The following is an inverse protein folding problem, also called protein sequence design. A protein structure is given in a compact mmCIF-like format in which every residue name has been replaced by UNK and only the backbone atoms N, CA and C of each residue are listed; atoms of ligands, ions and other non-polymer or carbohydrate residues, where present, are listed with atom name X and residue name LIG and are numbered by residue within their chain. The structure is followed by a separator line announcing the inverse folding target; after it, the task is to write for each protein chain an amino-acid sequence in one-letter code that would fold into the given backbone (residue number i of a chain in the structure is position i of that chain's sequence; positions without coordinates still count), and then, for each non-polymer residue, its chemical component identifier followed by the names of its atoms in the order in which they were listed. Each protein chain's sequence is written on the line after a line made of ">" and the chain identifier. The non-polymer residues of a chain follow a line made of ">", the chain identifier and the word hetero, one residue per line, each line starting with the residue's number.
data_IF_930651830965
#
_entry.id   IF_930651830965
#
_cell.length_a   1.000
_cell.length_b   1.000
_cell.length_c   1.000
_cell.angle_alpha   90.00
_cell.angle_beta   90.00
_cell.angle_gamma   90.00
#
_symmetry.space_group_name_H-M   'P 1'
#
loop_
_entity.id
_entity.type
_entity.pdbx_description
1 polymer ?
#
# COMPACT_ATOMS: atom_id res chain seq x y z
N UNK A 1 9.71 2.18 12.75
CA UNK A 1 10.90 1.99 11.64
C UNK A 1 11.67 3.52 11.10
N UNK A 2 12.81 3.68 11.93
CA UNK A 2 13.72 5.22 11.16
C UNK A 2 14.33 3.97 9.66
N UNK A 3 13.48 5.53 8.63
CA UNK A 3 14.69 5.39 7.56
C UNK A 3 15.17 6.46 7.38
N UNK A 4 16.80 6.51 7.35
CA UNK A 4 17.55 7.20 7.42
C UNK A 4 17.47 7.69 5.79
N UNK A 5 18.45 8.95 5.61
CA UNK A 5 18.60 9.27 3.83
C UNK A 5 19.56 8.69 3.47
N UNK A 6 19.60 8.07 2.28
CA UNK A 6 20.07 7.01 1.59
C UNK A 6 19.48 5.14 1.82
N UNK A 7 18.88 5.14 2.77
CA UNK A 7 18.09 4.07 2.87
C UNK A 7 16.49 3.93 1.84
N UNK A 8 16.86 2.55 1.18
CA UNK A 8 15.71 2.44 0.66
C UNK A 8 15.30 0.36 1.34
N UNK A 9 13.62 0.91 1.51
CA UNK A 9 13.36 -0.68 1.45
C UNK A 9 12.47 -0.84 0.45
N UNK A 10 13.26 -1.79 -0.51
CA UNK A 10 12.53 -2.04 -1.70
C UNK A 10 11.76 -3.27 -1.86
N UNK A 11 10.52 -3.17 -2.33
CA UNK A 11 9.38 -4.82 -2.06
C UNK A 11 9.95 -6.05 -3.28
N UNK A 12 9.75 -6.24 -3.16
CA UNK A 12 9.66 -8.11 -3.94
C UNK A 12 8.82 -7.82 -5.33
N UNK A 13 9.54 -8.33 -6.12
CA UNK A 13 8.53 -8.64 -7.14
C UNK A 13 7.48 -9.52 -7.42
N UNK A 14 8.02 -10.63 -6.37
CA UNK A 14 7.16 -11.96 -6.24
C UNK A 14 6.05 -11.59 -6.01
N UNK A 15 4.78 -12.12 -6.24
CA UNK A 15 3.74 -11.56 -5.48
C UNK A 15 3.34 -12.71 -4.49
N UNK A 16 4.14 -14.10 -4.59
CA UNK A 16 4.13 -14.77 -3.38
C UNK A 16 4.76 -14.23 -2.07
N UNK A 17 5.89 -13.45 -2.22
CA UNK A 17 6.55 -12.89 -0.99
C UNK A 17 5.55 -12.27 0.17
N UNK A 18 4.30 -11.95 -0.32
CA UNK A 18 3.09 -10.94 0.29
C UNK A 18 2.07 -12.13 1.12
N UNK A 19 1.91 -12.15 2.11
CA UNK A 19 1.22 -13.34 2.79
C UNK A 19 -0.09 -12.20 2.82
N UNK A 20 -1.69 -12.97 2.55
CA UNK A 20 -2.99 -12.22 2.79
C UNK A 20 -2.96 -11.56 4.10
N UNK A 21 -3.97 -10.22 3.85
CA UNK A 21 -4.09 -9.70 5.76
C UNK A 21 -5.05 -10.69 5.89
N UNK A 22 -5.36 -11.05 7.36
CA UNK A 22 -6.03 -12.11 7.82
C UNK A 22 -7.97 -11.27 7.52
N UNK A 23 -8.95 -11.26 7.66
CA UNK A 23 -10.32 -10.96 7.70
C UNK A 23 -10.37 -10.07 8.46
N UNK A 24 -10.30 -10.36 10.02
CA UNK A 24 -10.31 -9.80 11.52
C UNK A 24 -9.55 -7.73 11.00
N UNK A 25 -8.48 -8.41 9.63
CA UNK A 25 -7.30 -6.85 9.50
C UNK A 25 -8.23 -5.92 8.37
N UNK A 26 -8.81 -7.01 7.76
CA UNK A 26 -9.43 -5.92 6.34
C UNK A 26 -10.75 -5.46 6.78
N UNK A 27 -11.16 -6.02 7.80
CA UNK A 27 -12.61 -5.00 8.26
C UNK A 27 -13.83 -5.89 7.41
N UNK A 28 -15.17 -5.04 7.18
CA UNK A 28 -16.19 -5.77 7.21
C UNK A 28 -16.10 -5.05 5.28
N UNK A 29 -15.42 -4.57 4.60
CA UNK A 29 -14.45 -4.38 3.64
C UNK A 29 -14.68 -5.44 3.25
N UNK A 30 -15.36 -6.75 2.67
CA UNK A 30 -15.12 -7.81 1.77
C UNK A 30 -16.21 -7.59 0.62
N UNK A 31 -16.50 -6.12 0.48
CA UNK A 31 -17.52 -6.18 -1.29
C UNK A 31 -16.51 -5.66 -2.01
N UNK A 32 -15.44 -5.33 -1.81
CA UNK A 32 -14.43 -4.67 -2.45
C UNK A 32 -13.15 -5.54 -2.82
N UNK A 33 -13.01 -6.14 -4.46
CA UNK A 33 -11.80 -6.84 -4.99
C UNK A 33 -10.31 -6.11 -4.07
N UNK A 34 -10.57 -5.41 -3.10
CA UNK A 34 -8.87 -4.98 -2.74
C UNK A 34 -8.17 -5.94 -2.38
N UNK A 35 -6.84 -5.59 -2.46
CA UNK A 35 -5.66 -6.58 -1.83
C UNK A 35 -5.78 -6.41 -0.56
N UNK A 36 -5.67 -7.76 -0.44
CA UNK A 36 -5.25 -8.12 0.98
C UNK A 36 -4.31 -8.63 1.35
N UNK A 37 -3.24 -7.71 0.74
CA UNK A 37 -1.68 -7.87 1.01
C UNK A 37 -1.22 -6.48 0.87
N UNK A 38 0.02 -6.61 1.87
CA UNK A 38 0.89 -5.13 1.77
C UNK A 38 2.42 -5.37 2.11
N UNK A 39 3.61 -4.66 1.79
CA UNK A 39 4.15 -4.05 1.93
C UNK A 39 4.70 -4.42 3.61
N UNK A 40 4.17 -3.23 3.77
CA UNK A 40 3.84 -3.11 5.46
C UNK A 40 2.58 -3.53 6.16
N UNK A 41 2.61 -4.11 6.95
CA UNK A 41 1.38 -3.83 7.82
C UNK A 41 1.25 -3.79 9.04
N UNK A 42 -0.23 -3.09 9.84
CA UNK A 42 0.07 -3.32 11.10
C UNK A 42 -1.69 -3.63 11.23
N UNK A 43 -2.11 -4.02 12.49
CA UNK A 43 -3.55 -4.49 13.12
C UNK A 43 -3.38 -4.44 14.54
N UNK A 44 -4.39 -3.69 15.16
CA UNK A 44 -4.43 -3.47 16.37
C UNK A 44 -3.57 -2.91 17.02
N UNK A 45 -2.11 -1.99 17.14
CA UNK A 45 -1.46 -1.90 17.19
C UNK A 45 -1.21 0.12 17.54
N UNK A 46 -1.15 0.04 18.61
CA UNK A 46 -0.55 1.68 19.23
C UNK A 46 0.88 2.11 18.72
N UNK A 47 0.91 3.70 18.68
CA UNK A 47 2.34 3.90 18.78
C UNK A 47 3.63 3.70 17.80
N UNK A 48 2.97 4.03 16.68
CA UNK A 48 3.13 3.32 15.38
C UNK A 48 4.79 4.28 14.63
N UNK A 49 5.18 4.59 14.41
CA UNK A 49 6.47 5.64 13.68
C UNK A 49 6.92 5.12 12.72
N UNK A 50 7.17 5.68 11.44
CA UNK A 50 8.13 5.32 10.16
C UNK A 50 8.29 6.83 10.30
N UNK A 51 9.54 6.83 10.19
CA UNK A 51 10.21 8.12 10.37
C UNK A 51 11.05 8.58 9.62
N UNK A 52 11.84 9.58 8.75
CA UNK A 52 13.01 9.96 8.30
C UNK A 52 13.02 10.14 7.21
N UNK A 53 13.85 10.45 6.11
CA UNK A 53 14.55 11.17 4.80
C UNK A 53 14.59 9.97 3.29
N UNK A 54 14.44 8.25 4.20
CA UNK A 54 14.93 7.42 3.48
C UNK A 54 13.27 7.02 2.19
N UNK A 55 13.52 6.26 1.35
CA UNK A 55 12.13 5.87 0.46
C UNK A 55 11.82 4.22 0.92
N UNK A 56 10.47 4.30 0.78
CA UNK A 56 9.79 2.70 0.70
C UNK A 56 9.07 2.67 -0.65
N UNK A 57 9.62 1.71 -1.46
CA UNK A 57 9.34 1.40 -3.18
C UNK A 57 8.59 0.16 -2.70
N UNK A 58 7.45 0.55 -3.55
CA UNK A 58 6.73 -1.56 -3.63
C UNK A 58 6.84 -2.02 -4.76
N UNK A 59 8.13 -1.55 -5.91
CA UNK A 59 8.64 -2.26 -6.85
C UNK A 59 7.44 -2.49 -7.97
N UNK A 60 6.23 -1.80 -7.71
CA UNK A 60 4.96 -1.80 -7.98
C UNK A 60 4.90 -2.32 -9.59
N UNK A 61 5.88 -1.70 -10.62
CA UNK A 61 5.65 -2.60 -11.71
C UNK A 61 6.09 -3.62 -12.52
N UNK A 62 7.16 -4.08 -11.70
CA UNK A 62 7.76 -4.87 -11.79
C UNK A 62 7.24 -6.67 -11.07
N UNK A 63 6.46 -6.44 -10.27
CA UNK A 63 5.40 -7.16 -9.73
C UNK A 63 3.81 -7.44 -10.08
N UNK A 64 3.78 -6.11 -10.66
CA UNK A 64 2.67 -6.49 -11.53
C UNK A 64 2.74 -7.44 -12.92
N UNK A 65 3.81 -6.71 -13.29
CA UNK A 65 4.40 -7.77 -15.25
C UNK A 65 4.71 -9.18 -14.54
N UNK A 66 5.53 -9.19 -13.82
CA UNK A 66 5.34 -10.79 -12.79
C UNK A 66 4.37 -11.58 -13.01
N UNK A 67 3.30 -10.72 -11.96
CA UNK A 67 1.93 -11.57 -11.66
C UNK A 67 1.07 -11.79 -12.81
N UNK A 68 1.23 -11.10 -13.83
CA UNK A 68 0.66 -11.29 -14.97
C UNK A 68 0.86 -12.32 -15.98
N UNK A 69 2.66 -12.48 -15.93
CA UNK A 69 3.35 -13.42 -16.50
C UNK A 69 3.11 -14.91 -15.84
N UNK A 70 2.85 -14.54 -14.84
CA UNK A 70 2.56 -15.91 -13.90
C UNK A 70 1.35 -16.79 -13.98
N UNK A 71 0.39 -15.67 -14.32
CA UNK A 71 -1.11 -15.47 -14.52
C UNK A 71 -0.94 -16.65 -15.61
N UNK A 72 -0.51 -16.34 -16.56
CA UNK A 72 -0.63 -16.69 -18.09
C UNK A 72 0.04 -18.42 -18.52
N UNK A 73 1.31 -18.07 -17.40
CA UNK A 73 1.87 -19.85 -17.72
C UNK A 73 0.98 -20.40 -16.24
N UNK A 74 -0.13 -20.23 -15.66
CA UNK A 74 -1.03 -21.13 -15.00
C UNK A 74 -0.41 -20.91 -13.77
N UNK A 75 0.52 -20.55 -12.87
CA UNK A 75 1.81 -20.83 -12.00
C UNK A 75 0.54 -19.91 -11.06
N UNK A 76 -0.08 -18.76 -11.56
CA UNK A 76 -0.65 -17.74 -10.48
C UNK A 76 -2.15 -17.96 -10.41
N UNK A 77 -2.87 -18.37 -9.89
CA UNK A 77 -4.64 -18.08 -10.50
C UNK A 77 -5.09 -16.87 -9.57
N UNK A 78 -5.10 -16.02 -10.66
CA UNK A 78 -6.22 -15.02 -10.62
C UNK A 78 -7.34 -15.18 -11.13
N UNK A 79 -8.38 -15.28 -9.85
CA UNK A 79 -9.74 -15.19 -10.28
C UNK A 79 -10.83 -14.02 -10.86
N UNK A 80 -10.08 -12.89 -10.48
CA UNK A 80 -10.33 -11.88 -11.00
C UNK A 80 -9.85 -11.13 -12.14
N UNK A 81 -8.51 -11.31 -13.11
CA UNK A 81 -7.83 -11.20 -13.77
C UNK A 81 -8.52 -10.57 -14.93
N UNK A 82 -8.39 -9.77 -15.03
CA UNK A 82 -8.91 -8.32 -16.17
C UNK A 82 -8.60 -8.68 -17.53
N UNK A 83 -9.35 -9.92 -18.38
CA UNK A 83 -8.90 -10.34 -19.66
C UNK A 83 -8.93 -9.03 -20.77
N UNK A 84 -10.08 -8.10 -20.66
CA UNK A 84 -10.21 -6.98 -21.31
C UNK A 84 -8.72 -5.91 -21.61
N UNK A 85 -8.49 -5.70 -20.31
CA UNK A 85 -7.40 -4.83 -20.00
C UNK A 85 -5.87 -5.26 -19.77
N UNK A 86 -5.69 -6.77 -19.82
CA UNK A 86 -4.85 -7.68 -19.92
C UNK A 86 -3.81 -7.34 -18.51
N UNK A 87 -4.90 -7.32 -17.23
CA UNK A 87 -3.84 -7.10 -16.30
C UNK A 87 -4.49 -7.69 -14.85
N UNK A 88 -3.25 -7.77 -13.97
CA UNK A 88 -3.93 -8.80 -12.48
C UNK A 88 -4.66 -7.90 -11.85
N UNK A 89 -5.12 -8.34 -11.18
CA UNK A 89 -6.51 -7.86 -10.32
C UNK A 89 -5.80 -7.51 -9.20
N UNK A 90 -6.38 -6.75 -8.05
CA UNK A 90 -5.81 -6.08 -7.12
C UNK A 90 -5.54 -7.15 -6.02
N UNK A 91 -6.37 -8.28 -5.63
CA UNK A 91 -6.16 -9.38 -4.93
C UNK A 91 -4.78 -10.19 -4.90
N UNK A 92 -3.65 -9.97 -6.26
CA UNK A 92 -2.52 -10.47 -6.31
C UNK A 92 -1.24 -9.16 -6.16
N UNK A 93 -1.85 -8.13 -6.34
CA UNK A 93 -1.09 -6.73 -6.48
C UNK A 93 -0.68 -5.92 -4.48
N UNK A 94 -0.13 -6.12 -4.17
CA UNK A 94 -0.46 -5.54 -2.60
C UNK A 94 -0.36 -4.12 -2.67
N UNK A 95 -0.41 -3.62 -1.91
CA UNK A 95 -0.37 -2.20 -1.25
C UNK A 95 0.68 -1.75 -0.51
N UNK A 96 1.25 -0.87 -0.42
CA UNK A 96 2.60 0.00 0.11
C UNK A 96 2.12 -0.51 1.50
N UNK A 97 1.31 0.28 1.92
CA UNK A 97 1.21 0.10 3.56
C UNK A 97 -0.57 0.03 3.64
N UNK A 98 -0.30 -0.90 4.66
CA UNK A 98 -2.17 -1.31 5.12
C UNK A 98 -1.84 -0.88 6.57
N UNK A 99 -2.41 -0.20 7.48
CA UNK A 99 -2.73 -0.32 8.74
C UNK A 99 -4.44 -0.14 8.86
N UNK A 100 -4.63 -1.10 10.04
CA UNK A 100 -6.12 -1.35 10.69
C UNK A 100 -6.10 -0.90 11.69
N UNK A 101 -7.26 -0.52 12.39
CA UNK A 101 -7.61 -0.22 14.11
C UNK A 101 -6.16 0.30 14.83
N UNK A 102 -5.60 1.15 13.75
CA UNK A 102 -4.10 1.45 14.96
C UNK A 102 -4.50 2.93 15.44
N UNK A 103 -3.50 3.08 16.56
CA UNK A 103 -3.89 4.25 17.33
C UNK A 103 -2.51 5.05 17.27
N UNK A 104 -2.02 6.30 17.17
CA UNK A 104 -1.06 7.02 17.65
C UNK A 104 -0.34 6.58 16.66
N UNK A 105 -0.48 7.21 15.19
CA UNK A 105 0.09 6.77 13.83
C UNK A 105 1.19 7.96 14.03
N UNK A 106 2.70 7.63 13.42
CA UNK A 106 2.94 9.21 12.72
C UNK A 106 3.80 8.52 11.33
N UNK A 107 3.90 8.99 10.66
CA UNK A 107 4.40 9.06 9.42
C UNK A 107 5.09 10.65 9.06
N UNK A 108 6.32 10.72 8.64
CA UNK A 108 7.29 11.82 8.58
C UNK A 108 8.54 11.73 8.10
N UNK A 109 8.69 12.51 6.83
CA UNK A 109 9.50 13.03 6.15
C UNK A 109 9.54 11.82 5.51
N UNK A 110 9.37 10.63 5.21
CA UNK A 110 9.53 9.34 4.34
C UNK A 110 8.92 9.57 2.81
N UNK A 111 9.65 8.95 1.80
CA UNK A 111 9.47 9.22 0.70
C UNK A 111 8.47 7.79 0.23
N UNK A 112 7.33 7.59 -0.12
CA UNK A 112 6.57 6.52 -0.60
C UNK A 112 6.69 6.30 -2.12
N UNK A 113 6.79 4.97 -3.28
CA UNK A 113 7.43 4.93 -4.34
C UNK A 113 6.34 4.05 -4.79
N UNK A 114 5.78 3.42 -6.06
CA UNK A 114 5.52 2.71 -6.98
C UNK A 114 5.23 1.44 -6.39
N UNK A 115 3.60 1.64 -5.16
CA UNK A 115 2.95 0.78 -5.22
C UNK A 115 2.61 -0.43 -5.91
N UNK A 116 2.54 -1.12 -6.14
CA UNK A 116 1.43 -2.30 -7.05
C UNK A 116 0.18 -2.05 -7.38
N UNK A 117 -0.38 -1.69 -6.00
CA UNK A 117 -1.93 -1.52 -5.59
C UNK A 117 -2.07 0.06 -4.92
N UNK A 118 -3.13 0.59 -4.23
CA UNK A 118 -3.34 1.33 -3.40
C UNK A 118 -1.70 2.17 -2.47
N UNK A 119 -1.59 3.20 -2.29
CA UNK A 119 -0.18 3.52 -1.57
C UNK A 119 -0.70 3.29 0.06
N UNK A 120 -0.60 4.77 0.57
CA UNK A 120 -1.23 4.39 1.94
C UNK A 120 -2.20 4.27 2.18
N UNK A 121 -2.60 2.76 2.95
CA UNK A 121 -4.46 2.57 2.82
C UNK A 121 -4.84 2.42 4.48
N UNK A 122 -5.09 3.20 5.01
CA UNK A 122 -5.33 3.48 7.03
C UNK A 122 -7.24 3.29 7.13
N UNK A 123 -7.36 2.04 7.66
CA UNK A 123 -8.72 1.54 7.56
C UNK A 123 -8.76 2.00 9.52
N UNK A 124 -9.86 2.85 9.92
CA UNK A 124 -10.20 2.62 11.35
C UNK A 124 -8.96 2.96 12.54
N UNK A 125 -8.13 3.83 12.23
CA UNK A 125 -6.91 4.29 12.50
C UNK A 125 -7.45 5.94 13.29
N UNK A 126 -6.86 6.15 14.40
CA UNK A 126 -6.88 6.94 15.26
C UNK A 126 -6.07 7.97 15.50
N UNK A 127 -5.99 9.04 15.91
CA UNK A 127 -4.70 10.32 16.23
C UNK A 127 -3.87 9.58 15.03
N UNK A 128 -3.70 10.41 14.26
CA UNK A 128 -2.52 10.13 13.04
C UNK A 128 -2.15 11.49 12.25
N UNK A 129 -0.63 11.88 12.64
CA UNK A 129 0.27 12.43 11.89
C UNK A 129 0.40 11.99 10.58
N UNK A 130 0.48 12.42 9.48
CA UNK A 130 1.00 12.20 8.57
C UNK A 130 1.71 13.44 8.04
N UNK A 131 3.19 13.55 8.09
CA UNK A 131 3.50 15.05 7.40
C UNK A 131 4.74 14.81 6.78
N UNK A 132 5.20 15.68 6.25
CA UNK A 132 6.21 16.01 5.15
C UNK A 132 6.77 14.78 4.34
N UNK A 133 5.50 14.06 4.21
CA UNK A 133 5.57 12.75 3.00
C UNK A 133 5.31 13.60 1.92
N UNK A 134 6.65 12.70 0.60
CA UNK A 134 6.38 12.94 -0.58
C UNK A 134 6.11 11.30 -1.20
N UNK A 135 4.92 11.34 -1.47
CA UNK A 135 4.55 10.24 -2.31
C UNK A 135 4.30 10.54 -4.01
N UNK A 136 5.00 9.52 -4.72
CA UNK A 136 5.04 9.55 -6.17
C UNK A 136 4.74 7.68 -6.27
N UNK A 137 3.01 7.99 -6.49
CA UNK A 137 2.41 6.24 -6.71
C UNK A 137 1.85 6.49 -8.36
N UNK A 138 2.47 5.89 -9.41
CA UNK A 138 2.03 5.73 -10.36
C UNK A 138 3.20 5.13 -11.58
N UNK A 139 3.05 3.79 -10.41
CA UNK A 139 3.77 2.49 -11.61
C UNK A 139 3.33 1.67 -12.30
N UNK A 140 1.40 1.57 -11.87
CA UNK A 140 0.46 0.49 -12.07
C UNK A 140 -0.92 1.17 -12.36
N UNK A 141 -2.05 0.58 -12.73
CA UNK A 141 -3.03 0.68 -11.96
C UNK A 141 -3.45 0.98 -10.65
N UNK A 142 -4.59 1.33 -10.03
CA UNK A 142 -5.05 1.66 -8.63
C UNK A 142 -4.07 2.50 -8.22
N UNK A 143 -3.11 3.06 -8.40
CA UNK A 143 -2.06 3.77 -7.75
C UNK A 143 -2.50 5.03 -7.21
N UNK A 144 -3.29 5.09 -6.04
CA UNK A 144 -3.72 6.00 -4.79
C UNK A 144 -2.69 6.58 -3.99
N UNK A 145 -3.11 7.37 -3.26
CA UNK A 145 -1.81 8.25 -2.87
C UNK A 145 -2.12 7.90 -1.17
N UNK A 146 -3.29 8.75 -0.68
CA UNK A 146 -3.35 8.10 0.92
C UNK A 146 -5.03 7.80 0.87
N UNK A 147 -5.39 6.73 1.35
CA UNK A 147 -6.77 6.26 1.33
C UNK A 147 -7.07 6.16 3.27
N UNK A 148 -7.80 6.68 3.64
CA UNK A 148 -8.48 7.04 4.74
C UNK A 148 -9.92 6.49 4.79
N UNK A 149 -10.34 5.82 5.00
CA UNK A 149 -11.01 5.02 5.58
C UNK A 149 -11.93 4.40 7.01
N UNK A 150 -12.79 5.35 7.50
CA UNK A 150 -13.31 5.42 8.80
C UNK A 150 -12.45 5.61 10.23
N UNK A 151 -11.47 6.80 9.68
CA UNK A 151 -9.93 7.29 10.30
C UNK A 151 -10.98 8.48 11.52
N UNK A 152 -10.62 8.19 12.48
CA UNK A 152 -10.48 9.98 13.54
C UNK A 152 -9.02 10.56 14.17
N UNK A 153 -9.48 11.76 13.77
CA UNK A 153 -8.42 12.84 14.13
C UNK A 153 -7.24 12.73 13.52
N UNK A 154 -7.12 12.70 12.03
CA UNK A 154 -6.74 12.89 11.10
C UNK A 154 -5.61 13.91 10.69
N UNK A 155 -4.46 14.25 10.90
CA UNK A 155 -3.68 15.53 10.48
C UNK A 155 -2.56 15.04 9.04
N UNK A 156 -3.22 15.97 8.32
CA UNK A 156 -1.98 15.28 7.09
C UNK A 156 -1.53 16.92 6.42
N UNK A 157 -0.48 16.94 6.67
CA UNK A 157 0.11 18.63 6.58
C UNK A 157 2.04 18.42 5.68
N UNK A 158 1.82 19.27 5.18
CA UNK A 158 3.44 19.44 4.02
C UNK A 158 3.36 17.98 3.54
N UNK A 159 2.48 17.42 2.65
CA UNK A 159 2.77 16.52 1.94
C UNK A 159 2.54 16.57 0.76
N UNK A 160 3.47 16.54 -0.20
CA UNK A 160 3.29 16.13 -2.22
C UNK A 160 2.52 14.87 -2.11
N UNK A 161 1.83 14.74 -2.78
CA UNK A 161 1.02 13.49 -3.15
C UNK A 161 0.88 13.51 -5.12
N UNK A 162 1.47 12.63 -5.51
CA UNK A 162 1.48 12.63 -7.23
C UNK A 162 0.99 11.00 -7.41
N UNK A 163 -0.27 10.47 -7.22
CA UNK A 163 -1.16 9.58 -7.78
C UNK A 163 -1.49 9.04 -8.93
N UNK A 164 -1.84 8.08 -9.98
CA UNK A 164 -2.11 7.96 -10.68
C UNK A 164 -3.55 7.97 -10.88
N UNK A 165 -4.36 7.61 -9.52
CA UNK A 165 -5.43 7.43 -9.04
C UNK A 165 -5.81 8.49 -8.48
N UNK A 166 -6.50 7.50 -7.46
CA UNK A 166 -7.35 9.09 -6.08
C UNK A 166 -5.90 9.74 -5.16
N UNK A 167 -6.02 10.91 -5.12
CA UNK A 167 -4.54 11.32 -4.46
C UNK A 167 -4.71 11.45 -2.85
N UNK A 168 -5.78 11.65 -2.22
CA UNK A 168 -6.49 11.62 -1.03
C UNK A 168 -7.99 11.11 -0.73
#
# INVERSE_FOLDING_TARGET
>A
LQMNRGAELLGSANPYDYSPITADAAGDDKRNDNSCRALIVANGASHISILGEGIIDGNGLQLALNADSLHHTGELVDRNYNERRQRPSELVRPKLIFFSNCENVRLDGVRFRNSANWGLSLDRCKNMILENLDIYNRAYWNNDGIDLTDCERVMVRRCQVNSADDGI
#
